data_IF_421828307759
#
_entry.id   IF_421828307759
#
_cell.length_a   1.000
_cell.length_b   1.000
_cell.length_c   1.000
_cell.angle_alpha   90.00
_cell.angle_beta   90.00
_cell.angle_gamma   90.00
#
_symmetry.space_group_name_H-M   'P 1'
#
loop_
_entity.id
_entity.type
_entity.pdbx_description
1 polymer ?
#
# COMPACT_ATOMS: atom_id res chain seq x y z
N UNK A 1 12.46 -9.24 -14.71
CA UNK A 1 12.30 -8.80 -16.10
C UNK A 1 13.41 -10.04 -16.96
N UNK A 2 13.00 -10.55 -17.42
CA UNK A 2 13.26 -11.12 -18.66
C UNK A 2 14.01 -10.57 -20.06
N UNK A 3 15.48 -11.27 -19.86
CA UNK A 3 16.67 -10.10 -21.17
C UNK A 3 16.64 -11.52 -22.22
N UNK A 4 15.93 -11.11 -23.38
CA UNK A 4 16.29 -11.76 -24.71
C UNK A 4 17.72 -11.81 -25.56
N UNK A 5 18.21 -10.37 -24.83
CA UNK A 5 19.48 -10.12 -25.79
C UNK A 5 20.27 -9.84 -24.90
N UNK A 6 21.40 -10.02 -24.73
CA UNK A 6 22.79 -9.82 -24.26
C UNK A 6 23.97 -8.91 -25.48
N UNK A 7 25.21 -8.57 -24.51
CA UNK A 7 26.34 -7.98 -25.82
C UNK A 7 27.50 -8.76 -25.43
N UNK A 8 27.64 -9.44 -26.17
CA UNK A 8 29.10 -9.96 -26.43
C UNK A 8 29.77 -9.59 -27.56
N UNK A 9 30.88 -8.38 -26.96
CA UNK A 9 31.55 -7.69 -27.60
C UNK A 9 32.59 -6.90 -27.00
N UNK A 10 34.56 -7.30 -27.49
CA UNK A 10 35.24 -7.00 -26.72
C UNK A 10 35.31 -5.28 -26.54
N UNK A 11 35.03 -4.62 -27.07
CA UNK A 11 34.73 -3.07 -27.36
C UNK A 11 33.48 -2.81 -26.62
N UNK A 12 32.58 -3.24 -25.59
CA UNK A 12 31.46 -2.67 -25.71
C UNK A 12 32.24 -2.54 -23.55
N UNK A 13 32.08 -1.00 -23.27
CA UNK A 13 32.10 -0.72 -22.19
C UNK A 13 30.59 -1.21 -21.25
N UNK A 14 30.83 -2.06 -20.25
CA UNK A 14 29.29 -2.73 -19.82
C UNK A 14 29.24 -0.81 -18.55
N UNK A 15 27.86 -1.02 -18.45
CA UNK A 15 27.26 -0.05 -18.29
C UNK A 15 26.19 -0.19 -16.93
N UNK A 16 25.28 -1.63 -17.69
CA UNK A 16 24.17 -2.45 -17.25
C UNK A 16 24.50 -3.91 -16.80
N UNK A 17 24.92 -4.50 -15.87
CA UNK A 17 24.59 -6.04 -15.98
C UNK A 17 24.05 -6.28 -15.38
N UNK A 18 23.25 -8.25 -15.70
CA UNK A 18 22.46 -8.82 -15.05
C UNK A 18 22.18 -8.44 -13.51
N UNK A 19 21.94 -9.61 -12.88
CA UNK A 19 22.20 -9.34 -11.11
C UNK A 19 23.25 -10.22 -10.69
N UNK A 20 23.08 -11.43 -11.78
CA UNK A 20 24.22 -12.27 -11.62
C UNK A 20 25.50 -11.70 -12.11
N UNK A 21 26.14 -10.36 -12.65
CA UNK A 21 26.66 -9.99 -13.48
C UNK A 21 27.32 -10.99 -14.16
N UNK A 22 26.76 -11.46 -14.85
CA UNK A 22 27.55 -12.54 -16.01
C UNK A 22 27.19 -12.12 -17.59
N UNK A 23 26.22 -10.93 -17.46
CA UNK A 23 25.81 -10.14 -18.59
C UNK A 23 25.20 -9.32 -18.84
N UNK A 24 25.96 -8.40 -19.71
CA UNK A 24 25.89 -7.27 -20.26
C UNK A 24 24.83 -7.24 -20.92
N UNK A 25 23.38 -5.91 -20.13
CA UNK A 25 22.01 -5.86 -20.88
C UNK A 25 22.41 -4.15 -20.94
N UNK A 26 22.96 -3.08 -20.98
CA UNK A 26 23.35 -2.09 -21.05
C UNK A 26 24.54 -1.61 -21.38
N UNK A 27 25.32 -1.18 -22.57
CA UNK A 27 26.78 -0.97 -22.66
C UNK A 27 26.85 0.07 -23.35
N UNK A 28 27.90 0.44 -23.75
CA UNK A 28 28.27 2.24 -24.60
C UNK A 28 29.56 1.21 -25.47
N UNK A 29 29.30 1.31 -26.91
CA UNK A 29 30.54 1.40 -28.25
C UNK A 29 30.59 2.77 -28.30
N UNK A 30 32.36 2.79 -28.30
CA UNK A 30 32.66 4.36 -28.73
C UNK A 30 33.80 3.75 -30.04
N UNK A 31 33.80 4.92 -30.97
CA UNK A 31 34.76 4.82 -31.81
C UNK A 31 35.80 5.24 -31.97
N UNK A 32 37.05 5.55 -32.32
CA UNK A 32 37.95 6.37 -32.47
C UNK A 32 37.56 7.40 -33.29
N UNK A 33 36.94 8.15 -33.45
CA UNK A 33 36.37 9.58 -34.02
C UNK A 33 35.68 10.26 -33.16
N UNK A 34 35.72 9.59 -31.79
CA UNK A 34 34.08 10.12 -30.64
C UNK A 34 32.97 9.65 -30.70
N UNK A 35 32.68 9.13 -31.84
CA UNK A 35 30.84 8.90 -32.02
C UNK A 35 31.19 7.52 -31.15
N UNK A 36 29.74 7.47 -30.16
CA UNK A 36 29.49 6.75 -29.30
C UNK A 36 27.69 6.44 -29.42
N UNK A 37 27.81 5.21 -29.51
CA UNK A 37 26.48 4.09 -29.81
C UNK A 37 26.05 3.81 -27.87
N UNK A 38 25.02 4.16 -27.65
CA UNK A 38 24.54 3.72 -25.76
C UNK A 38 23.15 2.67 -26.22
N UNK A 39 23.45 1.81 -25.79
CA UNK A 39 22.28 0.63 -25.80
C UNK A 39 21.58 0.27 -24.29
N UNK A 40 21.01 0.65 -24.40
CA UNK A 40 19.79 0.53 -22.94
C UNK A 40 18.76 -0.44 -22.76
N UNK A 41 18.54 -1.57 -21.85
CA UNK A 41 17.74 -1.72 -21.99
C UNK A 41 15.84 -1.29 -22.13
N UNK A 42 15.15 -1.68 -23.04
CA UNK A 42 13.76 -1.53 -23.05
C UNK A 42 13.22 -1.12 -21.39
N UNK A 43 12.90 0.37 -21.17
CA UNK A 43 12.37 0.72 -20.60
C UNK A 43 10.73 0.57 -20.45
N UNK A 44 10.62 -0.45 -19.08
CA UNK A 44 9.38 -0.61 -18.54
C UNK A 44 8.51 0.94 -18.09
N UNK A 45 7.57 1.56 -19.23
CA UNK A 45 6.95 2.83 -18.68
C UNK A 45 6.24 2.18 -17.43
N UNK A 46 6.03 3.19 -16.28
CA UNK A 46 5.04 2.48 -15.03
C UNK A 46 3.42 3.20 -16.09
N UNK A 47 2.50 2.37 -15.44
CA UNK A 47 0.96 2.60 -16.03
C UNK A 47 0.48 3.92 -15.92
N UNK A 48 1.00 4.75 -14.45
CA UNK A 48 1.10 5.91 -13.85
C UNK A 48 1.48 7.34 -14.67
N UNK A 49 2.44 6.00 -16.23
CA UNK A 49 3.10 7.57 -16.56
C UNK A 49 2.27 8.19 -17.74
N UNK A 50 1.14 7.51 -17.65
CA UNK A 50 -0.14 8.37 -18.83
C UNK A 50 -1.49 8.39 -17.94
N UNK A 51 -2.28 9.74 -18.19
CA UNK A 51 -3.25 10.10 -17.40
C UNK A 51 -4.18 10.70 -18.63
N UNK A 52 -5.87 9.99 -18.29
CA UNK A 52 -6.42 10.82 -19.35
C UNK A 52 -6.80 12.29 -19.00
N UNK A 53 -6.98 12.95 -19.98
CA UNK A 53 -6.77 14.37 -20.38
C UNK A 53 -8.30 14.49 -19.92
N UNK A 54 -8.59 16.34 -19.66
CA UNK A 54 -10.36 16.67 -19.19
C UNK A 54 -11.34 15.91 -20.26
N UNK A 55 -11.05 16.04 -21.33
CA UNK A 55 -11.99 15.09 -22.31
C UNK A 55 -12.45 14.02 -22.03
N UNK A 56 -11.89 13.36 -20.74
CA UNK A 56 -12.21 12.27 -20.90
C UNK A 56 -11.70 10.80 -21.78
N UNK A 57 -11.01 11.34 -22.65
CA UNK A 57 -10.90 10.37 -24.10
C UNK A 57 -9.87 10.36 -24.65
N UNK A 58 -8.97 11.37 -24.57
CA UNK A 58 -7.66 11.43 -24.85
C UNK A 58 -6.27 11.04 -23.42
N UNK A 59 -5.28 10.18 -23.86
CA UNK A 59 -4.45 9.85 -23.07
C UNK A 59 -3.37 10.97 -23.14
N UNK A 60 -2.36 11.59 -22.09
CA UNK A 60 -1.58 12.30 -21.92
C UNK A 60 -0.37 12.11 -21.14
N UNK A 61 0.54 12.41 -21.22
CA UNK A 61 1.69 12.27 -19.68
C UNK A 61 1.30 13.11 -19.12
N UNK A 62 2.04 11.86 -17.77
CA UNK A 62 1.17 12.40 -16.71
C UNK A 62 2.68 13.85 -15.95
N UNK A 63 2.60 14.61 -15.40
CA UNK A 63 3.62 15.17 -15.07
C UNK A 63 4.77 14.34 -14.39
N UNK A 64 4.67 13.06 -13.75
CA UNK A 64 5.83 12.09 -13.52
C UNK A 64 6.29 11.52 -14.46
N UNK A 65 5.55 11.66 -15.55
CA UNK A 65 6.21 11.17 -16.73
C UNK A 65 7.17 12.15 -17.38
N UNK A 66 6.44 13.17 -17.73
CA UNK A 66 7.41 14.64 -18.04
C UNK A 66 8.52 14.78 -17.22
N UNK A 67 8.36 14.79 -15.54
CA UNK A 67 9.60 15.17 -15.05
C UNK A 67 10.70 13.53 -15.16
N UNK A 68 10.54 12.44 -15.48
CA UNK A 68 11.06 11.76 -15.68
C UNK A 68 11.89 11.61 -17.12
N UNK A 69 10.62 11.91 -17.98
CA UNK A 69 11.94 12.61 -19.61
C UNK A 69 12.85 13.46 -19.32
N UNK A 70 12.72 14.35 -18.60
CA UNK A 70 13.16 15.58 -18.16
C UNK A 70 14.32 15.36 -17.43
N UNK A 71 14.48 13.72 -16.98
CA UNK A 71 15.44 14.19 -16.15
C UNK A 71 16.15 12.74 -17.14
N UNK A 72 15.92 12.10 -17.65
CA UNK A 72 16.54 11.39 -18.89
C UNK A 72 16.86 11.94 -20.00
N UNK A 73 16.65 12.93 -20.73
CA UNK A 73 17.45 14.31 -21.39
C UNK A 73 18.23 14.48 -20.51
N UNK A 74 18.43 15.28 -19.20
CA UNK A 74 19.90 15.82 -18.45
C UNK A 74 20.40 15.19 -18.85
N UNK A 75 20.32 13.16 -17.99
CA UNK A 75 21.81 12.55 -18.22
C UNK A 75 22.15 12.50 -19.72
N UNK A 76 21.49 12.19 -20.78
CA UNK A 76 21.75 12.15 -22.16
C UNK A 76 22.74 13.03 -22.70
N UNK A 77 22.21 14.22 -22.04
CA UNK A 77 23.06 15.55 -22.45
C UNK A 77 24.71 15.50 -21.39
N UNK A 78 24.70 15.11 -20.42
CA UNK A 78 25.83 14.92 -19.46
C UNK A 78 26.65 13.90 -19.77
N UNK A 79 26.27 12.81 -20.29
CA UNK A 79 26.77 11.60 -21.29
C UNK A 79 27.65 11.70 -22.42
N UNK A 80 26.84 12.76 -23.27
CA UNK A 80 27.62 13.32 -24.59
C UNK A 80 28.54 14.77 -24.50
N UNK A 81 28.67 14.91 -23.30
CA UNK A 81 29.27 16.33 -22.40
C UNK A 81 30.31 15.37 -22.13
N UNK A 82 30.59 14.97 -21.55
CA UNK A 82 31.24 13.58 -20.85
C UNK A 82 32.71 13.09 -21.81
N UNK A 83 31.84 12.11 -23.01
CA UNK A 83 32.36 11.93 -23.81
C UNK A 83 32.85 12.98 -24.40
N UNK A 84 32.43 13.73 -25.24
CA UNK A 84 33.37 15.08 -25.51
C UNK A 84 34.64 15.36 -24.92
N UNK A 85 34.62 15.52 -23.92
CA UNK A 85 35.43 16.04 -23.22
C UNK A 85 36.71 15.03 -22.88
N UNK A 86 36.21 13.45 -23.10
CA UNK A 86 37.13 12.65 -22.88
C UNK A 86 37.44 12.15 -24.10
N UNK A 87 37.57 13.09 -25.05
CA UNK A 87 38.10 12.96 -26.30
C UNK A 87 39.51 13.85 -26.53
N UNK A 88 39.09 15.11 -25.86
CA UNK A 88 40.38 16.04 -25.46
C UNK A 88 41.18 15.33 -24.21
N UNK A 89 40.95 14.58 -23.43
CA UNK A 89 41.68 14.38 -22.20
C UNK A 89 42.86 13.02 -22.25
N UNK A 90 43.92 13.16 -22.17
CA UNK A 90 44.37 11.64 -21.40
C UNK A 90 43.77 10.93 -20.47
N UNK A 91 43.29 9.57 -21.02
CA UNK A 91 42.87 8.64 -20.08
C UNK A 91 43.38 8.45 -18.59
N UNK A 92 42.87 8.75 -17.18
CA UNK A 92 43.96 9.21 -15.69
C UNK A 92 44.55 7.95 -16.34
N UNK A 93 46.05 7.06 -15.66
CA UNK A 93 46.70 5.89 -15.52
C UNK A 93 46.34 5.52 -14.16
N UNK A 94 46.18 4.30 -14.14
CA UNK A 94 45.78 3.60 -12.48
C UNK A 94 46.41 4.12 -11.21
N UNK A 95 47.62 4.46 -11.48
CA UNK A 95 48.38 4.98 -10.73
C UNK A 95 48.04 6.12 -10.12
N UNK A 96 47.44 6.90 -10.38
CA UNK A 96 46.62 8.00 -10.08
C UNK A 96 45.76 7.44 -8.34
N UNK A 97 45.00 6.54 -8.47
CA UNK A 97 44.28 6.33 -7.80
C UNK A 97 45.81 5.51 -6.16
N UNK A 98 46.53 5.95 -6.20
CA UNK A 98 47.41 5.47 -5.37
C UNK A 98 47.56 7.11 -4.10
N UNK A 99 47.71 6.46 -2.51
CA UNK A 99 47.87 6.90 -1.43
C UNK A 99 48.23 8.27 -1.83
N UNK A 100 49.39 8.73 -2.31
CA UNK A 100 50.77 9.01 -2.48
C UNK A 100 49.88 10.66 -3.46
N UNK A 101 49.58 10.35 -4.69
CA UNK A 101 48.66 10.99 -5.46
C UNK A 101 47.02 11.67 -5.02
N UNK A 102 46.89 11.20 -4.02
CA UNK A 102 45.35 11.61 -3.91
C UNK A 102 45.85 13.32 -2.84
N UNK A 103 45.16 13.83 -3.40
CA UNK A 103 44.65 15.49 -2.73
C UNK A 103 44.19 15.05 -1.44
N UNK A 104 44.48 16.28 -0.43
CA UNK A 104 43.10 15.94 1.15
C UNK A 104 42.02 16.79 0.76
N UNK A 105 41.64 17.43 0.11
CA UNK A 105 40.76 18.17 -0.19
C UNK A 105 39.98 17.19 -1.25
N UNK A 106 40.78 16.15 -1.81
CA UNK A 106 39.86 15.04 -2.17
C UNK A 106 38.88 14.02 -1.77
N UNK A 107 40.04 13.38 -0.87
CA UNK A 107 39.65 12.82 0.73
C UNK A 107 38.13 13.42 1.62
N UNK A 108 38.51 14.53 1.75
CA UNK A 108 37.32 15.41 2.25
C UNK A 108 36.19 15.50 1.74
N UNK A 109 35.94 15.74 0.50
CA UNK A 109 35.02 15.10 -0.23
C UNK A 109 34.27 14.00 -0.27
N UNK A 110 35.10 13.11 -0.48
CA UNK A 110 34.89 11.78 -0.61
C UNK A 110 34.38 11.23 0.65
N UNK A 111 34.60 11.83 1.75
CA UNK A 111 34.16 11.64 2.99
C UNK A 111 32.69 12.38 3.46
N UNK A 112 32.99 13.75 2.97
CA UNK A 112 31.70 14.03 2.86
C UNK A 112 30.42 13.45 2.15
N UNK A 113 30.77 12.68 0.80
CA UNK A 113 29.52 11.99 -0.16
C UNK A 113 29.27 10.67 0.84
N UNK A 114 30.01 10.38 1.42
CA UNK A 114 29.78 9.06 2.10
C UNK A 114 29.13 9.68 3.46
N UNK A 115 29.58 10.40 4.21
CA UNK A 115 28.18 10.88 5.08
C UNK A 115 26.99 11.38 4.51
N UNK A 116 26.70 11.87 3.87
CA UNK A 116 25.69 12.17 2.74
C UNK A 116 24.63 10.91 2.11
N UNK A 117 25.14 10.20 1.94
CA UNK A 117 25.08 8.88 1.19
C UNK A 117 24.24 8.08 2.20
N UNK A 118 25.02 8.05 3.66
CA UNK A 118 24.86 7.06 4.65
C UNK A 118 23.47 8.05 5.66
N UNK A 119 23.37 8.92 5.48
CA UNK A 119 22.14 9.89 5.67
C UNK A 119 20.74 9.50 4.78
N UNK A 120 21.14 9.43 3.31
CA UNK A 120 19.84 9.17 2.26
C UNK A 120 19.88 8.04 2.68
N UNK A 121 20.34 7.13 3.20
CA UNK A 121 19.73 5.39 3.91
C UNK A 121 18.84 5.58 5.03
N UNK A 122 19.69 6.17 6.05
CA UNK A 122 18.49 6.44 6.99
C UNK A 122 17.37 7.29 6.99
N UNK A 123 16.99 8.02 5.99
CA UNK A 123 16.06 8.82 5.59
C UNK A 123 14.87 7.84 4.72
N UNK A 124 16.06 7.20 3.42
CA UNK A 124 14.78 5.99 3.00
C UNK A 124 14.12 5.22 4.26
N UNK A 125 14.64 4.43 5.07
CA UNK A 125 14.36 3.86 6.01
C UNK A 125 13.33 4.40 7.25
N UNK A 126 13.11 5.76 7.18
CA UNK A 126 12.61 6.28 7.88
C UNK A 126 11.00 6.76 7.66
N UNK A 127 11.49 7.04 5.78
CA UNK A 127 10.39 6.94 5.00
C UNK A 127 9.36 5.77 5.17
N UNK A 128 10.10 4.88 4.44
CA UNK A 128 9.30 3.31 4.78
C UNK A 128 8.97 3.07 5.95
N UNK A 129 9.19 3.05 6.72
CA UNK A 129 8.70 3.11 8.78
C UNK A 129 7.08 4.19 8.32
N UNK A 130 7.45 5.30 7.93
CA UNK A 130 6.01 6.07 8.05
C UNK A 130 5.38 5.91 6.65
N UNK A 131 5.45 4.88 6.06
CA UNK A 131 4.67 4.40 4.52
C UNK A 131 3.84 3.50 5.36
N UNK A 132 4.24 2.78 6.16
CA UNK A 132 3.80 1.24 6.66
C UNK A 132 2.86 1.98 7.68
N UNK A 133 2.88 2.77 8.99
CA UNK A 133 2.18 3.90 10.09
C UNK A 133 0.90 4.47 9.20
N UNK A 134 1.18 5.16 7.75
CA UNK A 134 0.10 5.90 6.81
C UNK A 134 -0.86 4.36 6.83
N UNK A 135 -0.05 3.36 6.11
CA UNK A 135 -0.96 2.20 5.62
C UNK A 135 -1.92 1.58 6.62
N UNK A 136 -1.13 1.42 7.90
CA UNK A 136 -2.02 1.00 9.00
C UNK A 136 -3.50 1.72 9.28
N UNK A 137 -2.91 2.86 9.56
CA UNK A 137 -4.08 3.68 9.92
C UNK A 137 -4.83 4.29 9.04
N UNK A 138 -4.28 3.91 7.36
CA UNK A 138 -5.37 4.32 6.74
C UNK A 138 -6.46 2.87 6.65
N UNK A 139 -6.30 1.93 7.09
CA UNK A 139 -7.12 0.35 7.10
C UNK A 139 -8.56 0.90 8.03
N UNK A 140 -8.43 1.56 8.94
CA UNK A 140 -10.40 2.23 8.92
C UNK A 140 -10.79 2.54 7.82
N UNK A 141 -10.37 2.98 7.14
CA UNK A 141 -11.29 3.36 5.70
C UNK A 141 -11.53 2.16 5.52
N UNK A 142 -11.47 1.08 5.37
CA UNK A 142 -12.57 0.09 4.47
C UNK A 142 -13.43 0.15 5.29
N UNK A 143 -14.09 0.12 6.24
CA UNK A 143 -15.30 0.54 7.07
C UNK A 143 -16.39 1.45 6.20
N UNK A 144 -16.20 1.97 5.72
CA UNK A 144 -16.41 3.38 4.15
C UNK A 144 -16.66 2.30 2.96
N UNK A 145 -15.84 1.26 2.36
CA UNK A 145 -16.48 0.79 1.27
C UNK A 145 -16.35 -0.75 0.56
N UNK A 146 -15.92 -1.63 1.91
CA UNK A 146 -15.22 -3.08 1.84
C UNK A 146 -16.35 -3.48 1.77
N UNK A 147 -16.27 -4.96 1.50
CA UNK A 147 -17.25 -6.14 1.72
C UNK A 147 -16.68 -7.42 1.97
N UNK A 148 -17.51 -8.07 2.61
CA UNK A 148 -16.34 -9.43 3.22
C UNK A 148 -15.47 -9.59 4.17
N UNK A 149 -14.47 -10.27 4.04
CA UNK A 149 -13.62 -10.45 4.68
C UNK A 149 -12.49 -9.44 4.82
N UNK A 150 -12.08 -8.58 4.02
CA UNK A 150 -11.79 -7.43 4.02
C UNK A 150 -12.31 -6.11 5.00
N UNK A 151 -13.81 -6.34 4.84
CA UNK A 151 -14.56 -5.41 5.69
C UNK A 151 -14.50 -6.03 7.34
N UNK A 152 -14.62 -7.34 7.23
CA UNK A 152 -14.92 -8.06 8.53
C UNK A 152 -13.39 -7.53 9.45
N UNK A 153 -12.21 -7.98 8.89
CA UNK A 153 -11.04 -7.32 8.98
C UNK A 153 -11.17 -5.81 10.02
N UNK A 154 -11.58 -4.79 9.03
CA UNK A 154 -11.54 -3.60 9.06
C UNK A 154 -12.52 -3.42 10.39
N UNK A 155 -13.81 -3.92 10.82
CA UNK A 155 -14.55 -3.85 11.57
C UNK A 155 -13.87 -4.93 13.06
N UNK A 156 -12.80 -5.68 12.99
CA UNK A 156 -12.51 -6.11 13.93
C UNK A 156 -11.01 -5.18 14.47
N UNK A 157 -10.20 -4.53 13.99
CA UNK A 157 -9.42 -3.70 14.14
C UNK A 157 -10.36 -2.43 14.38
N UNK A 158 -11.50 -2.06 13.88
CA UNK A 158 -12.45 -0.71 14.93
C UNK A 158 -12.55 -1.03 16.31
N UNK A 159 -13.01 -2.48 16.19
CA UNK A 159 -13.64 -2.80 17.56
C UNK A 159 -12.43 -2.85 18.79
N UNK A 160 -11.40 -3.58 18.22
CA UNK A 160 -10.16 -3.28 19.23
C UNK A 160 -9.60 -1.95 19.31
N UNK A 161 -9.49 -1.18 18.59
CA UNK A 161 -9.60 0.38 18.50
C UNK A 161 -10.40 1.02 19.84
N UNK A 162 -11.50 0.69 19.94
CA UNK A 162 -12.65 0.68 20.88
C UNK A 162 -12.51 0.46 22.25
N UNK A 163 -11.75 -0.69 22.30
CA UNK A 163 -11.42 -1.32 23.57
C UNK A 163 -12.13 -2.75 23.93
N UNK A 164 -12.27 -3.83 22.64
CA UNK A 164 -13.59 -4.45 22.58
C UNK A 164 -11.91 -5.91 22.53
N UNK A 165 -12.02 -6.79 23.18
CA UNK A 165 -11.04 -7.80 22.95
C UNK A 165 -11.92 -8.66 21.66
N UNK A 166 -11.77 -8.29 20.34
CA UNK A 166 -12.44 -8.92 18.97
C UNK A 166 -11.20 -9.55 18.04
N UNK A 167 -11.93 -10.87 17.31
CA UNK A 167 -11.12 -11.60 16.57
C UNK A 167 -12.31 -12.21 15.73
N UNK A 168 -11.56 -12.87 14.48
CA UNK A 168 -12.89 -13.74 13.84
C UNK A 168 -12.31 -15.39 14.43
N UNK A 169 -13.30 -15.84 14.26
CA UNK A 169 -13.40 -17.28 14.90
C UNK A 169 -13.00 -18.17 14.01
N UNK A 170 -12.35 -19.27 13.61
CA UNK A 170 -12.32 -20.40 12.91
C UNK A 170 -11.65 -21.58 13.71
N UNK A 171 -12.41 -22.68 14.12
CA UNK A 171 -11.92 -24.00 14.04
C UNK A 171 -11.87 -25.19 13.24
N UNK A 172 -11.91 -24.83 12.36
CA UNK A 172 -12.50 -26.03 10.97
C UNK A 172 -13.48 -26.30 11.03
N UNK A 173 -14.74 -26.23 12.11
CA UNK A 173 -15.97 -26.78 12.42
C UNK A 173 -17.03 -25.82 12.08
N UNK A 174 -16.75 -24.41 12.72
CA UNK A 174 -17.43 -23.82 13.13
C UNK A 174 -16.86 -22.11 12.80
N UNK A 175 -17.22 -20.81 11.88
CA UNK A 175 -16.74 -20.17 11.22
C UNK A 175 -17.76 -19.04 11.96
N UNK A 176 -16.55 -17.90 12.52
CA UNK A 176 -17.51 -16.79 12.60
C UNK A 176 -17.12 -15.49 12.54
N UNK A 177 -17.79 -14.60 11.32
CA UNK A 177 -17.00 -13.93 10.97
C UNK A 177 -16.41 -12.52 12.50
N UNK A 178 -16.90 -12.37 13.42
CA UNK A 178 -16.30 -11.21 13.94
C UNK A 178 -17.01 -11.83 15.42
N UNK A 179 -16.17 -12.29 16.44
CA UNK A 179 -16.08 -12.80 17.97
C UNK A 179 -15.81 -11.34 18.91
N UNK A 180 -16.57 -11.05 19.58
CA UNK A 180 -16.10 -9.59 20.49
C UNK A 180 -16.51 -9.83 22.13
N UNK A 181 -15.48 -9.39 22.78
CA UNK A 181 -16.51 -9.37 24.33
C UNK A 181 -15.95 -7.91 25.02
N UNK A 182 -16.79 -8.04 25.90
CA UNK A 182 -16.32 -6.43 26.94
C UNK A 182 -16.67 -6.93 28.45
N UNK A 183 -16.52 -6.38 29.52
CA UNK A 183 -17.14 -6.13 30.60
C UNK A 183 -19.20 -6.49 30.63
N UNK A 184 -19.37 -5.94 29.60
CA UNK A 184 -21.21 -6.57 29.17
C UNK A 184 -21.36 -7.32 28.51
N UNK A 185 -20.45 -8.43 27.94
CA UNK A 185 -21.00 -9.83 27.70
C UNK A 185 -20.27 -10.21 26.08
N UNK A 186 -20.45 -11.04 25.83
CA UNK A 186 -19.67 -11.60 24.98
C UNK A 186 -20.99 -11.27 23.60
N UNK A 187 -20.25 -10.92 22.52
CA UNK A 187 -21.02 -10.62 21.04
C UNK A 187 -20.65 -11.26 20.09
N UNK A 188 -21.37 -11.39 19.01
CA UNK A 188 -21.11 -12.61 17.42
C UNK A 188 -21.79 -11.68 16.58
N UNK A 189 -20.78 -10.89 15.54
CA UNK A 189 -20.84 -9.80 14.63
C UNK A 189 -21.04 -10.74 12.84
N UNK A 190 -22.17 -10.32 12.41
CA UNK A 190 -22.16 -10.67 11.07
C UNK A 190 -21.83 -9.34 10.03
N UNK A 191 -20.86 -9.07 8.62
CA UNK A 191 -20.53 -7.79 8.16
C UNK A 191 -21.46 -8.02 6.76
N UNK A 192 -22.28 -7.15 6.56
CA UNK A 192 -22.76 -7.18 5.08
C UNK A 192 -22.23 -5.58 4.63
N UNK A 193 -21.91 -5.90 3.21
CA UNK A 193 -21.57 -4.94 2.06
C UNK A 193 -22.60 -5.11 1.17
N UNK A 194 -23.34 -3.74 1.29
CA UNK A 194 -23.52 -3.95 -0.06
C UNK A 194 -23.74 -2.34 -1.73
N UNK A 195 -23.39 -3.13 -2.40
CA UNK A 195 -23.05 -1.70 -3.48
C UNK A 195 -23.91 -0.56 -3.77
N UNK A 196 -25.20 -0.86 -4.18
CA UNK A 196 -26.17 -0.42 -4.57
C UNK A 196 -27.58 -0.86 -3.81
N UNK A 197 -27.89 -0.92 -2.41
CA UNK A 197 -29.14 -0.84 -1.93
C UNK A 197 -28.86 -1.37 -0.17
N UNK A 198 -29.63 -0.85 0.48
CA UNK A 198 -29.73 -0.92 2.52
C UNK A 198 -29.74 -3.03 2.53
N UNK A 199 -28.89 -3.02 3.71
CA UNK A 199 -28.81 -4.21 4.15
C UNK A 199 -30.34 -4.35 4.62
N UNK A 200 -30.67 -6.15 3.88
CA UNK A 200 -31.59 -6.92 4.53
C UNK A 200 -31.00 -7.67 5.55
N UNK A 201 -32.74 -8.35 5.84
CA UNK A 201 -32.59 -9.37 6.58
C UNK A 201 -31.88 -10.52 6.66
N UNK A 202 -31.36 -10.71 5.34
CA UNK A 202 -30.87 -12.22 5.13
C UNK A 202 -29.68 -12.66 5.66
N UNK A 203 -28.87 -11.40 6.21
CA UNK A 203 -27.98 -12.51 7.59
C UNK A 203 -28.40 -12.18 8.70
N UNK A 204 -29.72 -12.50 8.76
CA UNK A 204 -30.05 -12.91 10.57
C UNK A 204 -30.11 -14.19 10.77
N UNK A 205 -30.48 -14.72 9.53
CA UNK A 205 -30.47 -16.34 10.46
C UNK A 205 -29.13 -16.45 10.41
N UNK A 206 -28.28 -16.36 9.79
CA UNK A 206 -27.16 -16.96 9.48
C UNK A 206 -26.15 -16.42 11.39
N UNK A 207 -27.09 -15.51 11.59
CA UNK A 207 -26.47 -15.14 12.96
C UNK A 207 -27.20 -15.38 13.81
N UNK A 208 -27.94 -15.86 13.60
CA UNK A 208 -28.92 -16.25 14.55
C UNK A 208 -28.43 -17.97 15.08
N UNK A 209 -28.14 -18.68 13.55
CA UNK A 209 -27.27 -19.66 13.29
C UNK A 209 -25.84 -19.73 14.51
N UNK A 210 -25.13 -18.57 14.18
CA UNK A 210 -24.38 -18.70 14.74
C UNK A 210 -23.84 -18.59 16.36
N UNK A 211 -25.08 -17.99 17.04
CA UNK A 211 -25.36 -17.57 17.83
C UNK A 211 -25.69 -18.81 18.84
N UNK A 212 -26.41 -19.64 18.34
CA UNK A 212 -27.05 -20.69 18.98
C UNK A 212 -25.48 -21.66 19.06
N UNK A 213 -24.95 -21.80 17.54
CA UNK A 213 -23.81 -22.99 17.61
C UNK A 213 -22.54 -22.40 18.46
N UNK A 214 -22.12 -21.05 19.00
CA UNK A 214 -21.23 -20.77 19.52
C UNK A 214 -21.56 -21.46 21.07
N UNK A 215 -23.05 -20.90 21.07
CA UNK A 215 -23.26 -21.75 23.05
C UNK A 215 -22.94 -23.04 23.09
N UNK A 216 -23.09 -23.88 21.55
CA UNK A 216 -23.04 -25.17 21.80
C UNK A 216 -21.54 -25.73 22.34
N UNK A 217 -20.94 -24.64 22.43
CA UNK A 217 -19.36 -24.91 22.83
C UNK A 217 -18.95 -25.51 24.34
N UNK A 218 -18.48 -26.02 24.82
CA UNK A 218 -17.91 -26.49 26.18
C UNK A 218 -17.04 -25.48 26.68
N UNK A 219 -16.65 -24.62 26.39
CA UNK A 219 -15.82 -23.40 26.70
C UNK A 219 -17.00 -22.22 27.18
N UNK A 220 -18.04 -21.72 25.99
CA UNK A 220 -18.86 -20.75 26.54
C UNK A 220 -20.02 -20.90 27.07
N UNK A 221 -20.09 -20.10 28.29
CA UNK A 221 -21.24 -20.81 29.55
C UNK A 221 -22.14 -19.20 29.54
N UNK A 222 -22.14 -18.09 28.30
CA UNK A 222 -22.86 -17.07 28.20
C UNK A 222 -23.58 -16.93 26.71
N UNK A 223 -24.64 -16.90 26.87
CA UNK A 223 -25.15 -16.79 25.41
C UNK A 223 -25.06 -15.57 24.83
N UNK A 224 -24.06 -15.11 23.66
CA UNK A 224 -23.80 -13.94 22.82
C UNK A 224 -25.01 -13.46 22.48
N UNK A 225 -24.52 -11.72 22.52
CA UNK A 225 -25.41 -10.99 21.67
C UNK A 225 -25.53 -11.03 20.42
N UNK A 226 -26.00 -10.54 19.51
CA UNK A 226 -26.23 -10.80 18.04
C UNK A 226 -25.58 -9.36 17.58
N UNK A 227 -24.96 -9.22 16.24
CA UNK A 227 -24.78 -7.86 16.44
C UNK A 227 -24.37 -7.59 14.51
N UNK A 228 -25.35 -7.16 13.50
CA UNK A 228 -25.31 -7.07 12.66
C UNK A 228 -24.85 -5.68 11.72
N UNK A 229 -23.79 -6.06 11.71
CA UNK A 229 -22.74 -4.79 11.02
C UNK A 229 -22.63 -4.09 9.74
N UNK A 230 -23.59 -3.12 8.92
CA UNK A 230 -23.86 -3.07 7.94
C UNK A 230 -22.99 -1.64 6.78
N UNK A 231 -22.80 -2.13 5.75
CA UNK A 231 -21.78 -0.87 4.71
C UNK A 231 -22.82 -0.69 3.40
N UNK A 232 -24.37 -0.16 3.69
CA UNK A 232 -25.23 -0.39 2.40
C UNK A 232 -24.50 1.00 1.75
N UNK A 233 -24.53 0.84 0.45
CA UNK A 233 -24.25 1.80 -0.96
C UNK A 233 -23.25 1.94 -0.29
N UNK A 234 -22.01 1.37 -0.39
CA UNK A 234 -20.60 1.03 -0.01
C UNK A 234 -20.13 2.06 -1.43
N UNK A 235 -20.01 2.12 -3.06
CA UNK A 235 -19.59 3.12 -3.35
C UNK A 235 -20.22 4.38 -3.29
N UNK A 236 -21.03 4.77 -2.27
CA UNK A 236 -21.59 6.12 -2.55
C UNK A 236 -21.32 7.06 -1.57
N UNK A 237 -21.04 8.11 -1.72
CA UNK A 237 -20.53 8.56 -0.62
C UNK A 237 -21.20 8.65 0.43
N UNK A 238 -21.07 8.97 2.01
CA UNK A 238 -21.76 8.68 2.91
C UNK A 238 -23.01 9.56 2.93
N UNK A 239 -22.41 10.27 3.10
CA UNK A 239 -23.72 11.43 3.16
C UNK A 239 -25.01 11.90 2.20
N UNK A 240 -24.48 10.87 1.07
CA UNK A 240 -25.50 10.53 0.21
C UNK A 240 -26.43 8.87 0.26
N UNK A 241 -26.11 8.74 1.02
CA UNK A 241 -26.32 7.06 1.50
C UNK A 241 -27.84 7.12 2.32
N UNK A 242 -28.83 6.95 2.20
CA UNK A 242 -30.07 7.14 2.05
C UNK A 242 -30.54 6.09 3.48
N UNK A 243 -31.14 4.78 3.02
CA UNK A 243 -31.73 3.59 4.08
C UNK A 243 -30.54 2.97 4.53
N UNK A 244 -29.91 2.61 5.79
CA UNK A 244 -29.00 2.35 6.01
C UNK A 244 -29.28 0.49 6.09
N UNK A 245 -30.95 0.32 6.51
CA UNK A 245 -31.25 -1.31 6.89
C UNK A 245 -32.66 -0.92 6.29
N UNK A 246 -32.85 -2.26 5.67
CA UNK A 246 -33.67 -2.38 5.12
C UNK A 246 -35.36 -2.06 6.27
N UNK A 247 -36.93 -1.92 6.53
CA UNK A 247 -37.45 -1.72 7.48
C UNK A 247 -37.97 -3.40 7.85
N UNK A 248 -38.15 -4.07 6.95
CA UNK A 248 -37.82 -5.46 7.71
C UNK A 248 -36.56 -5.94 9.16
N UNK A 249 -35.54 -5.70 8.84
CA UNK A 249 -34.30 -5.63 9.09
C UNK A 249 -34.80 -5.13 10.73
N UNK A 250 -34.82 -3.56 10.52
CA UNK A 250 -34.96 -3.05 11.60
C UNK A 250 -36.15 -3.69 12.67
N UNK A 251 -37.15 -4.43 12.09
CA UNK A 251 -38.65 -5.09 12.85
C UNK A 251 -37.48 -6.46 13.09
N UNK A 252 -36.73 -6.68 12.53
CA UNK A 252 -36.78 -8.10 12.81
C UNK A 252 -35.52 -8.16 13.91
N UNK A 253 -34.39 -6.96 13.92
CA UNK A 253 -33.83 -6.51 15.08
C UNK A 253 -34.80 -6.58 16.31
N UNK A 254 -35.00 -5.97 16.16
CA UNK A 254 -36.28 -5.19 17.81
C UNK A 254 -36.56 -6.47 18.35
N UNK A 255 -37.15 -7.40 17.36
CA UNK A 255 -37.79 -8.25 18.04
C UNK A 255 -36.88 -9.58 18.31
N UNK A 256 -35.56 -9.33 17.79
CA UNK A 256 -34.74 -10.86 18.28
C UNK A 256 -33.47 -9.84 19.26
N UNK A 257 -33.74 -8.77 19.07
CA UNK A 257 -32.40 -8.27 20.11
C UNK A 257 -31.30 -7.91 19.90
N UNK A 258 -31.30 -8.54 17.86
CA UNK A 258 -29.71 -8.47 17.29
C UNK A 258 -29.83 -6.73 17.19
N UNK A 259 -28.38 -6.03 17.73
CA UNK A 259 -28.04 -4.97 17.55
C UNK A 259 -27.56 -4.34 16.03
N UNK A 260 -28.05 -3.69 15.33
CA UNK A 260 -27.37 -2.59 14.01
C UNK A 260 -26.53 -1.79 14.03
N UNK A 261 -24.98 -2.14 13.86
CA UNK A 261 -24.45 -1.08 13.48
C UNK A 261 -24.01 -0.68 11.89
N UNK A 262 -23.96 0.80 11.56
CA UNK A 262 -23.69 1.07 10.83
C UNK A 262 -22.13 1.61 10.56
N UNK A 263 -21.58 0.74 9.65
CA UNK A 263 -19.88 0.95 9.24
C UNK A 263 -19.40 2.23 8.88
N UNK A 264 -20.39 3.20 8.64
CA UNK A 264 -19.66 4.66 8.76
C UNK A 264 -19.52 5.16 9.94
N UNK A 265 -20.59 4.95 10.76
CA UNK A 265 -20.54 5.33 12.28
C UNK A 265 -19.89 4.86 13.01
N UNK A 266 -18.98 3.69 13.12
CA UNK A 266 -18.26 2.95 13.19
C UNK A 266 -16.73 3.98 13.12
N UNK A 267 -16.68 4.12 11.85
CA UNK A 267 -15.32 4.75 11.04
C UNK A 267 -15.70 6.19 11.68
N UNK A 268 -16.59 6.87 11.74
CA UNK A 268 -16.53 8.02 12.59
C UNK A 268 -16.22 7.94 13.96
N UNK A 269 -16.45 7.13 15.13
CA UNK A 269 -15.97 6.52 16.09
C UNK A 269 -14.46 6.15 16.59
N UNK A 270 -14.00 5.18 15.49
CA UNK A 270 -12.56 5.66 15.50
C UNK A 270 -11.76 6.38 14.91
N UNK A 271 -12.21 7.29 14.12
CA UNK A 271 -11.27 8.46 13.64
C UNK A 271 -11.44 9.23 14.55
N UNK A 272 -12.57 9.18 15.54
CA UNK A 272 -12.36 10.43 16.80
C UNK A 272 -11.24 10.12 17.78
N UNK A 273 -11.04 8.69 18.24
CA UNK A 273 -10.58 8.24 18.89
C UNK A 273 -8.73 8.09 18.31
N UNK A 274 -8.32 7.78 17.28
CA UNK A 274 -7.46 7.93 16.11
C UNK A 274 -6.51 9.14 16.14
N UNK A 275 -7.76 10.58 16.21
CA UNK A 275 -7.34 11.69 16.01
C UNK A 275 -6.97 12.10 17.43
N UNK A 276 -7.76 11.89 18.44
CA UNK A 276 -7.77 12.05 19.89
C UNK A 276 -6.97 11.93 20.87
N UNK A 277 -6.54 10.71 20.72
CA UNK A 277 -6.22 9.61 21.85
C UNK A 277 -6.75 9.39 22.72
N UNK A 278 -8.69 9.56 22.56
CA UNK A 278 -9.40 9.22 23.68
C UNK A 278 -10.16 8.32 23.57
N UNK A 279 -9.53 7.11 24.68
CA UNK A 279 -10.59 5.94 25.03
C UNK A 279 -11.50 6.32 25.59
N UNK A 280 -12.05 7.09 26.35
CA UNK A 280 -12.86 7.08 27.15
C UNK A 280 -14.41 7.90 26.27
N UNK A 281 -14.08 8.42 25.22
CA UNK A 281 -15.38 8.13 24.24
C UNK A 281 -15.95 7.13 23.91
N UNK A 282 -15.15 5.91 23.90
CA UNK A 282 -16.14 4.96 23.43
C UNK A 282 -16.93 3.81 24.51
N UNK A 283 -16.39 4.60 25.69
CA UNK A 283 -17.54 3.90 27.01
C UNK A 283 -18.90 4.70 26.97
#
# INVERSE_FOLDING_TARGET
TEYQLYFEHEKVKSLILTKSGDKIVGGMLQNDKGGAILLLPPLKLPDNFTELHTDGKTQVWSQKAIQFGKSLLNQIVAIDKALRTSIESTPAPQWLDEKEFKLDIEQKYLDEINTLNQQIEEIKSQIEQKQIELYKHSLSKKLLYENGKPLEYAIIDALQTIGFKAENYDDGKSEFDIVFESDEGRFIGEAEGKDNSSINITKFRQLESNINEDFERDEVTVHAKGVLFGNPFRLIHPNERKEFFTQKAIDAAKRTGIALVNTHELFEVVKYIKNTDNQDYAK
#
